data_IF_215252193981
#
_entry.id   IF_215252193981
#
_cell.length_a   1.000
_cell.length_b   1.000
_cell.length_c   1.000
_cell.angle_alpha   90.00
_cell.angle_beta   90.00
_cell.angle_gamma   90.00
#
_symmetry.space_group_name_H-M   'P 1'
#
loop_
_entity.id
_entity.type
_entity.pdbx_description
1 polymer ?
#
# COMPACT_ATOMS: atom_id res chain seq x y z
N UNK A 1 16.26 -18.76 -7.24
CA UNK A 1 15.70 -17.31 -7.22
C UNK A 1 14.87 -16.66 -5.61
N UNK A 2 14.16 -17.63 -4.95
CA UNK A 2 13.61 -17.14 -4.02
C UNK A 2 14.15 -16.58 -2.98
N UNK A 3 15.33 -16.56 -2.69
CA UNK A 3 16.14 -15.55 -1.65
C UNK A 3 16.22 -14.15 -1.81
N UNK A 4 16.20 -13.75 -3.36
CA UNK A 4 16.14 -12.32 -3.93
C UNK A 4 14.93 -11.91 -3.63
N UNK A 5 13.57 -12.72 -4.17
CA UNK A 5 12.60 -12.37 -3.95
C UNK A 5 12.33 -11.97 -2.67
N UNK A 6 12.55 -12.86 -1.39
CA UNK A 6 12.24 -12.21 -0.38
C UNK A 6 13.04 -11.58 0.29
N UNK A 7 14.22 -11.25 0.22
CA UNK A 7 15.58 -10.24 0.34
C UNK A 7 14.43 -9.06 0.13
N UNK A 8 13.94 -8.85 -0.84
CA UNK A 8 13.18 -8.01 -1.73
C UNK A 8 12.17 -7.47 -0.85
N UNK A 9 11.47 -8.19 -0.68
CA UNK A 9 10.12 -8.10 0.24
C UNK A 9 10.19 -7.61 1.23
N UNK A 10 11.22 -7.98 1.85
CA UNK A 10 11.51 -7.77 3.60
C UNK A 10 12.30 -6.51 3.54
N UNK A 11 13.14 -5.90 2.59
CA UNK A 11 13.93 -5.04 2.36
C UNK A 11 15.16 -5.17 2.76
N UNK A 12 15.19 -6.67 3.29
CA UNK A 12 16.82 -7.35 3.78
C UNK A 12 17.53 -7.58 2.74
N UNK A 13 19.28 -7.51 3.39
CA UNK A 13 20.00 -8.52 2.11
C UNK A 13 20.17 -9.40 1.40
N UNK A 14 20.22 -10.31 0.45
CA UNK A 14 19.71 -11.69 0.27
C UNK A 14 21.11 -12.63 1.23
N UNK A 15 22.01 -11.61 1.85
CA UNK A 15 22.70 -12.81 2.37
C UNK A 15 22.35 -12.55 3.43
N UNK A 16 21.14 -12.16 4.18
CA UNK A 16 20.69 -12.57 5.86
C UNK A 16 19.44 -13.28 5.70
N UNK A 17 18.97 -13.43 4.10
CA UNK A 17 17.91 -14.66 4.05
C UNK A 17 18.27 -15.65 3.61
N UNK A 18 19.46 -15.68 2.93
CA UNK A 18 20.00 -17.08 2.69
C UNK A 18 19.98 -18.27 3.20
N UNK A 19 20.02 -18.08 4.48
CA UNK A 19 20.32 -19.30 5.65
C UNK A 19 18.64 -19.51 6.31
N UNK A 20 17.84 -19.05 6.00
CA UNK A 20 16.57 -19.24 5.78
C UNK A 20 15.96 -20.56 4.95
N UNK A 21 15.28 -21.13 5.47
CA UNK A 21 14.45 -22.59 4.84
C UNK A 21 13.73 -22.32 3.61
N UNK A 22 13.79 -23.45 2.74
CA UNK A 22 13.17 -22.87 1.13
C UNK A 22 11.35 -22.43 1.93
N UNK A 23 10.79 -23.32 2.86
CA UNK A 23 9.55 -23.12 2.74
C UNK A 23 8.77 -21.62 3.29
N UNK A 24 9.97 -21.05 4.23
CA UNK A 24 9.95 -19.81 4.71
C UNK A 24 10.08 -18.89 3.43
N UNK A 25 11.18 -19.29 2.75
CA UNK A 25 11.22 -18.15 1.45
C UNK A 25 10.16 -18.25 0.54
N UNK A 26 9.55 -19.78 0.43
CA UNK A 26 8.14 -19.50 -0.14
C UNK A 26 7.31 -19.03 0.55
N UNK A 27 6.89 -18.97 1.65
CA UNK A 27 5.73 -18.65 2.52
C UNK A 27 5.94 -16.76 2.38
N UNK A 28 6.72 -16.52 2.16
CA UNK A 28 7.09 -14.84 1.49
C UNK A 28 7.01 -14.28 0.68
N UNK A 29 7.57 -15.19 -0.45
CA UNK A 29 7.01 -14.86 -1.78
C UNK A 29 5.34 -15.27 -2.02
N UNK A 30 5.15 -15.70 -1.69
CA UNK A 30 3.30 -16.28 -1.96
C UNK A 30 2.91 -15.08 -1.26
N UNK A 31 2.98 -14.63 -0.04
CA UNK A 31 2.27 -13.79 0.55
C UNK A 31 2.50 -12.59 0.18
N UNK A 32 3.49 -11.93 -0.69
CA UNK A 32 4.08 -10.94 -1.50
C UNK A 32 2.92 -10.66 -2.54
N UNK A 33 3.20 -11.85 -3.77
CA UNK A 33 2.19 -12.23 -4.46
C UNK A 33 1.02 -11.43 -4.27
N UNK A 34 -0.13 -12.34 -2.97
CA UNK A 34 -1.37 -11.81 -2.67
C UNK A 34 -1.88 -10.67 -1.99
N UNK A 35 -0.82 -10.26 -1.59
CA UNK A 35 -0.78 -8.42 -1.75
C UNK A 35 -0.70 -7.71 -2.88
N UNK A 36 0.14 -8.41 -3.67
CA UNK A 36 0.47 -7.25 -5.19
C UNK A 36 -1.36 -7.50 -5.69
N UNK A 37 -1.63 -9.03 -5.79
CA UNK A 37 -2.90 -8.90 -6.13
C UNK A 37 -4.28 -8.06 -5.48
N UNK A 38 -4.12 -8.51 -4.42
CA UNK A 38 -4.95 -7.20 -3.63
C UNK A 38 -4.76 -5.78 -4.12
N UNK A 39 -3.91 -5.45 -3.86
CA UNK A 39 -3.13 -3.79 -4.61
C UNK A 39 -4.36 -3.78 -5.62
N UNK A 40 -3.47 -4.99 -6.86
CA UNK A 40 -3.86 -4.56 -8.18
C UNK A 40 -5.68 -4.30 -8.28
N UNK A 41 -6.74 -5.16 -7.32
CA UNK A 41 -7.93 -5.10 -7.45
C UNK A 41 -8.14 -3.78 -7.09
N UNK A 42 -7.60 -3.28 -5.87
CA UNK A 42 -7.76 -1.98 -5.53
C UNK A 42 -7.77 -0.94 -6.35
N UNK A 43 -6.88 -0.99 -7.43
CA UNK A 43 -6.32 -0.16 -8.86
C UNK A 43 -7.38 0.08 -9.56
N UNK A 44 -7.89 -1.28 -10.19
CA UNK A 44 -8.84 -1.63 -11.02
C UNK A 44 -10.45 -1.62 -10.61
N UNK A 45 -10.48 -1.39 -9.28
CA UNK A 45 -11.76 -0.69 -8.52
C UNK A 45 -11.74 1.09 -8.49
N UNK A 46 -10.56 1.46 -8.75
CA UNK A 46 -10.30 2.93 -8.54
C UNK A 46 -10.02 3.65 -10.02
N UNK A 47 -10.08 2.30 -10.46
CA UNK A 47 -10.50 2.90 -12.09
C UNK A 47 -11.83 3.58 -12.61
N UNK A 48 -12.89 3.22 -12.21
CA UNK A 48 -13.89 3.12 -12.99
C UNK A 48 -14.79 4.87 -12.21
N UNK A 49 -13.95 5.41 -11.79
CA UNK A 49 -14.52 6.83 -11.72
C UNK A 49 -13.76 7.73 -13.35
N UNK A 50 -14.85 7.81 -14.10
CA UNK A 50 -14.56 8.68 -15.40
C UNK A 50 -13.78 10.11 -14.98
N UNK A 51 -12.69 10.08 -16.04
CA UNK A 51 -12.18 11.08 -16.22
C UNK A 51 -11.11 11.22 -17.05
N UNK A 52 -10.66 12.07 -18.54
CA UNK A 52 -10.12 11.90 -19.32
C UNK A 52 -8.36 11.26 -19.10
N UNK A 53 -8.16 10.66 -20.38
CA UNK A 53 -7.08 10.29 -20.30
C UNK A 53 -5.70 11.38 -20.50
N UNK A 54 -4.90 11.46 -18.91
CA UNK A 54 -3.70 12.63 -19.49
C UNK A 54 -2.61 11.48 -19.25
N UNK A 55 -2.31 11.65 -20.44
CA UNK A 55 -0.93 10.82 -20.87
C UNK A 55 0.34 11.09 -19.84
N UNK A 56 1.24 9.93 -19.55
CA UNK A 56 2.64 10.23 -19.04
C UNK A 56 3.97 10.76 -20.07
N UNK A 57 4.78 10.74 -19.17
CA UNK A 57 5.24 11.50 -17.84
C UNK A 57 6.72 12.64 -18.20
N UNK A 58 6.31 13.87 -17.30
CA UNK A 58 7.40 14.28 -16.67
C UNK A 58 7.93 14.41 -15.76
N UNK A 59 9.40 14.09 -15.83
CA UNK A 59 9.88 13.96 -14.10
C UNK A 59 10.33 15.86 -13.74
N UNK A 60 9.67 15.91 -12.66
CA UNK A 60 9.55 17.09 -12.32
C UNK A 60 8.75 17.54 -11.19
N UNK A 61 9.15 17.80 -10.47
CA UNK A 61 8.57 18.25 -8.85
C UNK A 61 7.65 17.24 -8.33
N UNK A 62 7.58 16.89 -7.41
CA UNK A 62 6.95 16.35 -6.22
C UNK A 62 6.27 17.76 -5.76
N UNK A 63 4.58 17.80 -5.92
CA UNK A 63 3.83 18.90 -5.63
C UNK A 63 3.23 18.19 -4.93
N UNK A 64 3.49 17.88 -3.50
CA UNK A 64 2.66 16.94 -2.48
C UNK A 64 1.26 17.65 -1.52
N UNK A 65 0.38 17.36 -2.75
CA UNK A 65 -0.96 17.68 -2.10
C UNK A 65 -1.00 17.55 -0.44
N UNK A 66 -0.76 18.17 0.09
CA UNK A 66 -0.82 17.96 1.55
C UNK A 66 -2.75 17.71 1.79
N UNK A 67 -3.35 16.94 1.84
CA UNK A 67 -4.58 16.36 2.72
C UNK A 67 -5.00 17.25 3.87
N UNK A 68 -5.39 18.12 4.22
CA UNK A 68 -5.72 18.98 5.42
C UNK A 68 -7.67 18.45 5.70
N UNK A 69 -7.31 17.49 7.05
CA UNK A 69 -8.43 16.91 7.07
C UNK A 69 -9.01 17.99 8.66
N UNK A 70 -9.77 18.85 8.55
CA UNK A 70 -10.61 19.75 9.67
C UNK A 70 -11.50 18.88 10.12
N UNK A 71 -11.55 18.49 11.60
CA UNK A 71 -12.78 17.80 12.23
C UNK A 71 -13.15 19.05 12.87
N UNK A 72 -14.91 19.66 12.94
CA UNK A 72 -15.49 20.26 13.61
C UNK A 72 -16.34 19.53 14.62
N UNK A 73 -16.18 19.56 15.83
CA UNK A 73 -16.64 18.95 16.75
C UNK A 73 -17.90 20.23 17.46
N UNK A 74 -19.58 19.76 16.70
CA UNK A 74 -20.50 20.24 17.10
C UNK A 74 -20.58 20.40 19.00
N UNK A 75 -21.64 21.30 19.39
CA UNK A 75 -21.95 21.60 20.93
C UNK A 75 -22.24 20.14 21.35
N UNK A 76 -21.81 19.17 22.44
CA UNK A 76 -22.30 18.24 22.67
C UNK A 76 -24.13 18.31 23.01
N UNK A 77 -24.60 17.32 22.81
CA UNK A 77 -26.33 17.35 23.40
C UNK A 77 -26.45 17.12 24.83
N UNK A 78 -27.63 18.20 25.16
CA UNK A 78 -27.87 17.92 26.72
C UNK A 78 -27.94 16.78 27.24
N UNK A 79 -27.61 16.30 28.16
CA UNK A 79 -27.99 15.46 28.73
C UNK A 79 -29.44 14.97 29.63
N UNK A 80 -30.25 14.33 29.05
CA UNK A 80 -31.53 13.83 29.79
C UNK A 80 -31.37 14.18 30.90
N UNK A 81 -32.43 14.80 31.72
CA UNK A 81 -32.78 15.49 32.74
C UNK A 81 -33.30 13.65 33.46
N UNK A 82 -32.64 13.10 34.24
CA UNK A 82 -34.01 12.35 35.15
C UNK A 82 -34.05 13.20 37.07
#
# INVERSE_FOLDING_TARGET
MLVFAAAKALGQRPNEVRTWDEDELLGLVAYGQLEAESIKEKQEESGHASGPPARPPVRGQATQATRTVIYRVGPRPPKPKE
#
